data_IF_989749967088
#
_entry.id   IF_989749967088
#
_cell.length_a   1.000
_cell.length_b   1.000
_cell.length_c   1.000
_cell.angle_alpha   90.00
_cell.angle_beta   90.00
_cell.angle_gamma   90.00
#
_symmetry.space_group_name_H-M   'P 1'
#
loop_
_entity.id
_entity.type
_entity.pdbx_description
1 polymer ?
#
# COMPACT_ATOMS: atom_id res chain seq x y z
N UNK A 1 -69.87 -50.66 24.46
CA UNK A 1 -68.38 -50.79 24.18
C UNK A 1 -68.71 -51.06 22.05
N UNK A 2 -68.23 -49.83 21.39
CA UNK A 2 -67.17 -48.96 21.48
C UNK A 2 -67.50 -47.42 20.38
N UNK A 3 -66.91 -46.08 20.30
CA UNK A 3 -67.25 -44.78 19.75
C UNK A 3 -68.31 -44.56 20.07
N UNK A 4 -68.64 -43.67 21.16
CA UNK A 4 -68.33 -42.32 21.97
C UNK A 4 -67.11 -41.51 20.93
N UNK A 5 -67.69 -41.10 19.49
CA UNK A 5 -66.91 -40.23 18.62
C UNK A 5 -67.61 -39.49 17.88
N UNK A 6 -68.60 -38.52 18.26
CA UNK A 6 -69.19 -37.57 17.40
C UNK A 6 -69.65 -36.09 18.31
N UNK A 7 -69.63 -36.09 19.81
CA UNK A 7 -70.05 -34.36 20.44
C UNK A 7 -68.76 -33.73 20.08
N UNK A 8 -67.58 -34.12 19.78
CA UNK A 8 -66.39 -33.36 19.74
C UNK A 8 -66.70 -31.59 18.54
N UNK A 9 -67.70 -32.33 17.78
CA UNK A 9 -67.62 -31.67 16.72
C UNK A 9 -68.36 -30.08 16.92
N UNK A 10 -69.03 -29.89 17.83
CA UNK A 10 -70.02 -28.35 18.05
C UNK A 10 -69.08 -27.40 18.75
N UNK A 11 -67.89 -27.50 19.10
CA UNK A 11 -66.80 -26.26 19.96
C UNK A 11 -66.15 -25.80 18.81
N UNK A 12 -65.82 -25.89 17.32
CA UNK A 12 -65.23 -25.34 16.06
C UNK A 12 -66.01 -23.96 15.66
N UNK A 13 -66.83 -23.41 16.69
CA UNK A 13 -67.12 -22.21 16.59
C UNK A 13 -66.92 -21.38 17.63
N UNK A 14 -66.07 -20.24 17.18
CA UNK A 14 -65.61 -19.28 18.41
C UNK A 14 -64.05 -19.13 18.37
N UNK A 15 -62.96 -19.29 17.99
CA UNK A 15 -61.88 -18.43 18.26
C UNK A 15 -61.39 -17.74 17.06
N UNK A 16 -61.74 -16.98 16.09
CA UNK A 16 -60.84 -15.49 16.17
C UNK A 16 -59.70 -15.59 15.70
N UNK A 17 -58.98 -14.86 14.32
CA UNK A 17 -58.21 -14.63 13.95
C UNK A 17 -57.63 -13.58 15.07
N UNK A 18 -55.99 -13.78 15.63
CA UNK A 18 -55.31 -13.01 15.95
C UNK A 18 -53.94 -13.27 15.68
N UNK A 19 -53.72 -12.55 14.41
CA UNK A 19 -52.36 -11.94 14.08
C UNK A 19 -51.16 -12.77 15.16
N UNK A 20 -50.46 -12.90 14.29
CA UNK A 20 -48.30 -13.90 14.73
C UNK A 20 -47.96 -13.63 13.28
N UNK A 21 -48.19 -11.74 12.87
CA UNK A 21 -47.18 -11.32 11.95
C UNK A 21 -46.43 -11.16 12.99
N UNK A 22 -44.63 -11.58 12.42
CA UNK A 22 -43.75 -10.99 12.96
C UNK A 22 -43.05 -11.81 13.51
N UNK A 23 -42.15 -12.62 13.39
CA UNK A 23 -40.44 -13.45 13.94
C UNK A 23 -40.23 -13.76 12.89
N UNK A 24 -39.98 -13.59 11.84
CA UNK A 24 -39.08 -14.65 10.72
C UNK A 24 -38.26 -13.69 9.90
N UNK A 25 -38.69 -12.27 10.07
CA UNK A 25 -37.47 -11.47 9.04
C UNK A 25 -36.86 -10.64 9.68
N UNK A 26 -37.48 -9.95 11.10
CA UNK A 26 -36.35 -9.32 11.51
C UNK A 26 -34.76 -10.11 11.85
N UNK A 27 -34.56 -11.44 12.17
CA UNK A 27 -33.95 -12.13 12.05
C UNK A 27 -32.93 -12.92 11.02
N UNK A 28 -33.84 -12.40 9.95
CA UNK A 28 -32.97 -12.50 8.25
C UNK A 28 -32.34 -11.28 7.83
N UNK A 29 -32.87 -10.31 8.10
CA UNK A 29 -32.33 -8.81 8.00
C UNK A 29 -31.38 -8.51 8.55
N UNK A 30 -31.11 -8.53 10.34
CA UNK A 30 -30.01 -9.11 10.93
C UNK A 30 -29.23 -9.47 10.26
N UNK A 31 -29.40 -11.47 9.94
CA UNK A 31 -28.48 -12.13 9.70
C UNK A 31 -27.97 -11.51 8.24
N UNK A 32 -28.75 -10.77 7.46
CA UNK A 32 -28.13 -10.32 6.17
C UNK A 32 -27.25 -9.04 6.26
N UNK A 33 -27.92 -8.15 7.03
CA UNK A 33 -26.59 -7.30 7.92
C UNK A 33 -25.53 -7.80 8.40
N UNK A 34 -25.48 -8.70 9.11
CA UNK A 34 -24.37 -9.19 9.32
C UNK A 34 -22.74 -9.71 8.33
N UNK A 35 -24.22 -10.73 7.33
CA UNK A 35 -23.36 -10.75 5.84
C UNK A 35 -22.78 -10.07 5.25
N UNK A 36 -23.58 -8.56 4.98
CA UNK A 36 -22.93 -7.76 4.47
C UNK A 36 -22.00 -6.83 5.14
N UNK A 37 -21.80 -6.71 6.51
CA UNK A 37 -20.57 -5.91 6.99
C UNK A 37 -19.23 -7.06 7.33
N UNK A 38 -19.72 -8.33 7.05
CA UNK A 38 -18.57 -9.47 6.95
C UNK A 38 -18.33 -9.73 5.59
N UNK A 39 -18.93 -8.67 4.45
CA UNK A 39 -18.43 -9.14 2.94
C UNK A 39 -17.58 -7.82 2.97
N UNK A 40 -17.69 -6.96 3.72
CA UNK A 40 -16.63 -6.05 3.96
C UNK A 40 -15.68 -6.49 4.58
N UNK A 41 -14.48 -7.28 3.93
CA UNK A 41 -13.38 -7.90 4.31
C UNK A 41 -12.97 -6.18 4.02
N UNK A 42 -12.31 -5.48 4.93
CA UNK A 42 -11.57 -4.44 4.52
C UNK A 42 -11.02 -4.60 3.64
N UNK A 43 -11.14 -3.42 2.15
CA UNK A 43 -10.47 -4.14 1.12
C UNK A 43 -9.48 -3.98 1.73
N UNK A 44 -8.91 -5.45 0.93
CA UNK A 44 -7.22 -5.93 0.95
C UNK A 44 -6.39 -4.65 0.73
N UNK A 45 -5.98 -3.89 1.43
CA UNK A 45 -4.64 -2.99 0.70
C UNK A 45 -4.18 -3.72 0.09
N UNK A 46 -4.23 -2.80 -1.65
CA UNK A 46 -3.92 -3.83 -2.67
C UNK A 46 -2.64 -4.28 -2.17
N UNK A 47 -2.22 -5.71 -2.21
CA UNK A 47 -0.52 -6.22 -2.26
C UNK A 47 0.28 -5.71 -2.91
N UNK A 48 0.58 -4.56 -2.89
CA UNK A 48 1.50 -3.46 -3.91
C UNK A 48 0.50 -1.90 -3.43
N UNK A 49 0.57 -1.61 -2.53
CA UNK A 49 0.16 0.03 -2.35
C UNK A 49 0.61 0.40 -0.96
N UNK A 50 2.23 0.95 -1.29
CA UNK A 50 2.70 1.45 -0.73
C UNK A 50 1.90 2.82 0.17
N UNK A 51 1.83 2.80 1.46
CA UNK A 51 1.05 3.86 2.33
C UNK A 51 2.01 5.68 2.08
N UNK A 52 3.69 4.63 2.21
CA UNK A 52 3.99 6.08 2.11
C UNK A 52 3.90 6.49 0.65
N UNK A 53 3.22 7.07 -0.21
CA UNK A 53 3.30 7.29 -1.77
C UNK A 53 4.50 8.27 -2.06
N UNK A 54 4.98 7.59 -3.24
CA UNK A 54 6.17 8.46 -3.92
C UNK A 54 6.33 8.26 -5.46
N UNK A 55 6.97 9.26 -5.91
CA UNK A 55 7.38 9.07 -7.37
C UNK A 55 8.87 9.07 -7.78
N UNK A 56 9.15 8.05 -8.98
CA UNK A 56 10.32 8.28 -9.59
C UNK A 56 10.84 10.11 -9.85
N UNK A 57 12.03 9.80 -9.54
CA UNK A 57 12.91 11.05 -10.19
C UNK A 57 13.67 11.24 -11.33
N UNK A 58 14.78 10.37 -11.05
CA UNK A 58 15.82 9.52 -11.92
C UNK A 58 17.02 9.23 -11.42
N UNK A 59 17.84 8.64 -12.16
CA UNK A 59 19.09 7.98 -11.48
C UNK A 59 20.25 9.42 -11.41
N UNK A 60 21.11 9.41 -10.55
CA UNK A 60 22.24 10.54 -10.49
C UNK A 60 23.20 9.69 -9.84
N UNK A 61 23.98 10.20 -10.03
CA UNK A 61 25.68 10.05 -9.33
C UNK A 61 25.86 10.36 -7.77
N UNK A 62 26.69 9.50 -7.22
CA UNK A 62 26.52 9.72 -5.63
C UNK A 62 28.59 9.67 -5.77
N UNK A 63 29.39 10.42 -6.04
CA UNK A 63 30.45 10.37 -6.35
C UNK A 63 31.41 10.51 -4.66
N UNK A 64 30.67 10.63 -3.64
CA UNK A 64 31.12 11.18 -2.15
C UNK A 64 30.94 9.33 -1.86
N UNK A 65 32.04 10.06 -0.66
CA UNK A 65 32.44 8.82 0.62
C UNK A 65 31.86 9.26 2.01
N UNK A 66 30.93 8.29 2.71
CA UNK A 66 30.38 8.78 4.28
C UNK A 66 30.09 9.73 4.10
N UNK A 67 30.34 10.84 4.79
CA UNK A 67 30.17 12.30 4.74
C UNK A 67 29.80 13.25 3.58
N UNK A 68 30.22 12.64 3.08
CA UNK A 68 30.42 13.41 1.47
C UNK A 68 29.53 13.17 0.41
N UNK A 69 28.58 11.88 0.99
CA UNK A 69 27.74 11.58 0.06
C UNK A 69 27.05 12.27 -0.39
N UNK A 70 26.05 12.39 -1.78
CA UNK A 70 24.70 13.09 -2.15
C UNK A 70 23.52 12.99 -0.71
N UNK A 71 23.53 11.86 -1.06
CA UNK A 71 22.55 11.51 0.17
C UNK A 71 23.17 10.69 1.05
N UNK A 72 23.23 11.32 2.20
CA UNK A 72 24.54 11.20 3.39
C UNK A 72 23.76 10.57 4.56
N UNK A 73 22.88 10.28 4.86
CA UNK A 73 22.39 9.02 5.73
C UNK A 73 21.78 7.96 4.63
N UNK A 74 22.43 6.45 5.66
CA UNK A 74 21.42 5.49 5.56
C UNK A 74 20.97 5.51 6.22
N UNK A 75 19.29 5.40 6.06
CA UNK A 75 18.58 4.84 7.04
C UNK A 75 18.49 3.91 7.33
N UNK A 76 18.89 2.70 6.25
CA UNK A 76 18.76 1.27 6.52
C UNK A 76 19.61 0.54 5.27
N UNK A 77 20.19 -1.01 5.41
CA UNK A 77 20.45 -1.64 4.25
C UNK A 77 20.18 -2.89 4.60
N UNK A 78 19.65 -3.86 3.27
CA UNK A 78 19.53 -4.95 3.21
C UNK A 78 20.66 -5.85 3.06
N UNK A 79 21.84 -5.05 2.50
CA UNK A 79 23.20 -5.47 1.88
C UNK A 79 23.42 -7.00 3.12
N UNK A 80 23.63 -6.48 4.18
CA UNK A 80 24.33 -7.27 5.78
C UNK A 80 23.79 -7.50 7.08
N UNK A 81 23.42 -8.46 7.26
CA UNK A 81 22.75 -8.65 8.56
C UNK A 81 23.70 -7.98 9.82
N UNK A 82 24.89 -8.14 9.42
CA UNK A 82 25.98 -7.67 10.72
C UNK A 82 26.03 -5.96 10.80
N UNK A 83 25.25 -5.21 9.66
CA UNK A 83 24.76 -3.86 9.66
C UNK A 83 24.70 -3.01 11.11
N UNK A 84 25.01 -2.68 11.60
CA UNK A 84 23.99 -1.46 12.74
C UNK A 84 22.89 -0.64 12.16
N UNK A 85 22.72 -0.93 10.70
CA UNK A 85 22.19 -0.70 10.00
C UNK A 85 20.72 -1.35 9.09
N UNK A 86 20.86 -2.85 9.44
CA UNK A 86 20.32 -3.54 8.87
C UNK A 86 19.06 -3.38 8.97
N UNK A 87 17.73 -4.14 8.30
CA UNK A 87 16.58 -3.44 8.30
C UNK A 87 15.80 -5.20 8.94
N UNK A 88 16.59 -5.99 9.15
CA UNK A 88 16.90 -7.17 9.52
C UNK A 88 16.22 -8.47 8.09
N UNK A 89 16.55 -7.61 7.36
CA UNK A 89 15.97 -8.18 5.82
C UNK A 89 17.51 -8.30 5.07
N UNK A 90 17.24 -9.40 3.91
CA UNK A 90 18.31 -9.29 3.11
C UNK A 90 18.07 -9.27 1.65
N UNK A 91 18.55 -8.90 0.84
CA UNK A 91 18.42 -8.60 -0.76
C UNK A 91 17.89 -10.47 -1.15
N UNK A 92 16.43 -10.09 -1.39
CA UNK A 92 15.83 -11.21 -2.15
C UNK A 92 16.40 -11.21 -3.71
N UNK A 93 17.02 -12.26 -4.10
CA UNK A 93 17.61 -12.49 -5.37
C UNK A 93 16.72 -13.15 -6.29
N UNK A 94 15.89 -13.83 -5.74
CA UNK A 94 14.92 -14.97 -6.22
C UNK A 94 13.67 -13.98 -6.62
N UNK A 95 13.23 -13.45 -5.99
CA UNK A 95 11.94 -12.30 -6.03
C UNK A 95 12.34 -11.03 -5.84
N UNK A 96 13.27 -10.38 -7.12
CA UNK A 96 13.50 -9.37 -7.19
C UNK A 96 12.62 -8.42 -7.12
N UNK A 97 11.60 -8.61 -8.10
CA UNK A 97 10.68 -7.18 -8.34
C UNK A 97 10.09 -7.09 -7.32
N UNK A 98 8.93 -8.18 -6.72
CA UNK A 98 8.52 -7.79 -5.04
C UNK A 98 9.62 -7.08 -3.81
N UNK A 99 10.96 -7.89 -4.40
CA UNK A 99 11.99 -7.22 -3.61
C UNK A 99 11.76 -5.65 -3.59
N UNK A 100 11.90 -5.17 -4.57
CA UNK A 100 12.09 -3.92 -4.80
C UNK A 100 11.12 -2.77 -4.79
N UNK A 101 10.00 -3.60 -4.87
CA UNK A 101 8.72 -2.68 -4.40
C UNK A 101 8.83 -2.33 -2.90
N UNK A 102 8.86 -3.91 -2.26
CA UNK A 102 8.92 -3.66 -1.17
C UNK A 102 10.21 -2.54 -0.19
N UNK A 103 11.17 -2.65 -0.93
CA UNK A 103 12.33 -1.89 -0.83
C UNK A 103 12.39 -0.10 -0.72
N UNK A 104 11.52 -0.13 -1.98
CA UNK A 104 11.77 1.44 -2.18
C UNK A 104 10.24 2.18 -0.96
N UNK A 105 9.26 1.17 -1.01
CA UNK A 105 8.08 1.17 0.36
C UNK A 105 8.73 1.69 1.54
N UNK A 106 9.52 0.76 2.26
CA UNK A 106 10.29 0.90 3.21
C UNK A 106 11.30 1.94 3.14
N UNK A 107 11.62 2.26 2.29
CA UNK A 107 12.50 3.47 1.65
C UNK A 107 11.95 5.02 2.24
N UNK A 108 11.00 4.65 1.78
CA UNK A 108 9.75 5.94 1.66
C UNK A 108 9.43 6.37 2.92
N UNK A 109 8.48 5.12 3.39
CA UNK A 109 8.61 5.42 5.39
C UNK A 109 9.39 6.09 5.98
N UNK A 110 10.85 5.24 5.70
CA UNK A 110 11.81 5.84 6.53
C UNK A 110 12.14 7.35 6.52
N UNK A 111 12.30 7.24 4.99
CA UNK A 111 12.57 9.27 5.26
C UNK A 111 11.81 9.87 5.46
N UNK A 112 10.10 9.60 5.11
CA UNK A 112 9.16 10.28 5.64
C UNK A 112 9.05 10.24 7.16
N UNK A 113 9.56 9.14 7.82
CA UNK A 113 9.27 9.65 9.34
C UNK A 113 10.61 10.51 9.84
N UNK A 114 11.28 10.55 9.25
CA UNK A 114 12.47 11.66 9.62
C UNK A 114 12.18 13.32 8.94
N UNK A 115 10.92 12.90 8.20
CA UNK A 115 10.95 14.56 7.38
C UNK A 115 11.41 15.05 6.81
N UNK A 116 12.12 14.02 5.61
CA UNK A 116 12.66 13.71 4.39
C UNK A 116 12.20 14.13 3.14
N UNK A 117 12.15 14.70 2.41
CA UNK A 117 11.29 14.68 1.14
C UNK A 117 11.44 13.85 -0.06
N UNK A 118 12.85 13.63 -0.20
CA UNK A 118 13.55 12.31 -0.77
C UNK A 118 14.05 11.07 -0.68
N UNK A 119 14.28 10.10 -1.10
CA UNK A 119 15.37 9.52 -0.75
C UNK A 119 15.82 8.59 -2.01
N UNK A 120 17.12 7.76 -1.63
CA UNK A 120 17.75 7.02 -2.88
C UNK A 120 17.73 5.94 -2.96
N UNK A 121 17.68 4.65 -3.71
CA UNK A 121 18.05 3.28 -3.34
C UNK A 121 19.32 3.17 -4.40
N UNK A 122 20.23 2.74 -3.83
CA UNK A 122 21.81 2.08 -4.26
C UNK A 122 22.20 0.66 -3.58
N UNK A 123 23.00 0.78 -4.39
CA UNK A 123 23.61 -0.57 -4.09
C UNK A 123 22.76 -2.07 -3.94
N UNK A 124 21.25 -1.98 -5.22
CA UNK A 124 20.08 -3.14 -5.13
C UNK A 124 19.84 -3.25 -3.76
N UNK A 125 20.05 -2.77 -2.42
CA UNK A 125 19.23 -2.74 -1.26
C UNK A 125 19.47 -1.69 0.02
N UNK A 126 20.19 -1.15 -0.19
CA UNK A 126 20.55 0.34 0.44
C UNK A 126 19.67 1.63 0.70
N UNK A 127 19.16 2.10 1.34
CA UNK A 127 18.38 3.18 1.85
C UNK A 127 18.66 4.26 2.20
N UNK A 128 18.82 5.64 1.01
CA UNK A 128 19.73 6.72 1.44
C UNK A 128 18.42 7.60 1.74
N UNK A 129 19.07 8.62 2.56
CA UNK A 129 18.59 10.24 2.21
C UNK A 129 19.40 11.28 2.41
N UNK A 130 18.77 12.57 2.75
CA UNK A 130 19.29 13.79 3.86
C UNK A 130 18.40 14.69 3.91
N UNK A 131 18.34 15.70 4.92
CA UNK A 131 18.03 16.50 5.21
C UNK A 131 17.32 17.68 4.21
N UNK A 132 18.31 17.77 3.42
CA UNK A 132 18.28 18.63 1.96
C UNK A 132 17.84 17.90 0.92
N UNK A 133 17.83 17.12 0.82
CA UNK A 133 17.70 16.33 -0.46
C UNK A 133 17.25 16.60 -1.91
N UNK A 134 16.46 17.51 -1.46
CA UNK A 134 15.57 18.03 -2.80
C UNK A 134 16.60 19.67 -3.60
N UNK A 135 17.47 19.30 -2.79
CA UNK A 135 18.58 20.16 -3.44
C UNK A 135 19.83 19.87 -3.68
N UNK A 136 19.83 18.66 -2.84
CA UNK A 136 21.45 18.05 -3.81
C UNK A 136 21.17 17.12 -3.96
N UNK A 137 20.52 16.10 -4.23
CA UNK A 137 19.89 14.70 -5.14
C UNK A 137 20.93 14.98 -6.43
N UNK A 138 20.75 15.75 -7.42
CA UNK A 138 21.22 16.08 -8.51
C UNK A 138 22.76 16.44 -8.55
N UNK A 139 23.11 17.13 -7.52
CA UNK A 139 24.72 17.32 -7.37
C UNK A 139 25.93 17.09 -8.69
N UNK A 140 26.10 15.72 -8.53
CA UNK A 140 27.20 15.47 -9.14
C UNK A 140 26.63 14.50 -10.29
N UNK A 141 25.72 15.03 -10.56
CA UNK A 141 24.83 14.95 -12.48
C UNK A 141 24.65 13.82 -12.46
N UNK A 142 23.96 13.57 -13.42
CA UNK A 142 22.79 12.20 -14.03
C UNK A 142 23.85 10.93 -14.29
N UNK A 143 23.50 9.71 -14.09
CA UNK A 143 23.59 8.33 -14.00
C UNK A 143 23.02 7.66 -14.82
N UNK A 144 23.61 7.24 -15.55
CA UNK A 144 23.41 5.36 -16.32
C UNK A 144 23.40 4.64 -14.95
N UNK A 145 23.80 4.47 -14.12
CA UNK A 145 24.12 3.50 -13.13
C UNK A 145 23.01 2.81 -12.45
N UNK A 146 22.03 3.04 -13.41
CA UNK A 146 20.38 2.54 -12.31
C UNK A 146 19.83 1.51 -13.40
N UNK A 147 19.44 0.65 -12.47
CA UNK A 147 18.47 -0.32 -13.05
C UNK A 147 17.26 -0.91 -12.77
N UNK A 148 16.47 -1.25 -13.06
CA UNK A 148 14.85 -2.15 -12.72
C UNK A 148 14.99 -3.52 -12.05
N UNK A 149 13.86 -3.71 -11.49
CA UNK A 149 13.52 -5.54 -11.39
C UNK A 149 14.03 -6.46 -12.21
N UNK A 150 14.50 -6.14 -13.19
CA UNK A 150 14.78 -7.18 -14.44
C UNK A 150 16.19 -6.43 -14.97
N UNK A 151 16.83 -6.08 -14.09
CA UNK A 151 18.26 -5.42 -14.39
C UNK A 151 18.71 -4.86 -15.46
N UNK A 152 17.78 -4.21 -16.24
CA UNK A 152 17.65 -3.54 -17.63
C UNK A 152 17.89 -1.72 -16.92
N UNK A 153 18.50 -1.12 -18.20
CA UNK A 153 18.33 0.48 -17.69
C UNK A 153 17.16 1.04 -17.23
N UNK A 154 17.23 1.79 -16.15
CA UNK A 154 16.02 2.43 -15.58
C UNK A 154 15.55 3.26 -16.52
N UNK A 155 14.15 3.42 -16.71
CA UNK A 155 13.02 4.24 -17.04
C UNK A 155 12.20 4.87 -16.11
N UNK A 156 11.95 6.28 -15.99
CA UNK A 156 11.55 6.99 -14.41
C UNK A 156 9.95 6.76 -15.05
N UNK A 157 9.62 6.47 -16.26
CA UNK A 157 8.10 6.48 -16.69
C UNK A 157 7.35 5.08 -16.80
N UNK A 158 8.44 4.09 -16.54
CA UNK A 158 7.89 2.48 -16.72
C UNK A 158 6.95 2.03 -15.24
N UNK A 159 6.73 1.12 -15.34
CA UNK A 159 5.57 0.62 -13.68
C UNK A 159 7.32 0.01 -12.84
N UNK A 160 8.16 -0.22 -13.42
CA UNK A 160 9.14 -0.69 -12.32
C UNK A 160 9.59 0.11 -11.79
N UNK A 161 9.86 -0.15 -10.15
CA UNK A 161 11.07 0.58 -9.51
C UNK A 161 12.38 0.41 -9.61
N UNK A 162 12.95 1.00 -9.16
CA UNK A 162 14.18 1.07 -9.90
C UNK A 162 15.00 1.05 -8.90
N UNK A 163 16.47 1.36 -9.08
CA UNK A 163 17.76 1.29 -7.93
C UNK A 163 18.87 1.78 -8.72
N UNK A 164 19.87 2.37 -7.81
CA UNK A 164 21.38 2.88 -8.53
C UNK A 164 22.11 1.15 -8.04
N UNK A 165 23.05 1.42 -8.73
CA UNK A 165 24.05 0.10 -8.64
C UNK A 165 24.84 0.53 -7.81
N UNK A 166 26.15 0.94 -8.12
CA UNK A 166 27.17 1.31 -7.13
C UNK A 166 27.47 2.61 -6.49
N UNK A 167 27.96 3.41 -7.73
CA UNK A 167 27.55 4.43 -6.78
C UNK A 167 26.78 5.63 -7.46
N UNK A 168 25.82 5.48 -7.35
CA UNK A 168 24.39 5.88 -7.85
C UNK A 168 23.67 5.96 -7.07
N UNK A 169 22.74 7.01 -6.94
CA UNK A 169 21.14 6.74 -6.65
C UNK A 169 20.41 6.84 -7.54
N UNK A 170 19.18 6.28 -7.57
CA UNK A 170 17.60 6.21 -7.87
C UNK A 170 17.27 6.75 -7.34
N UNK A 171 16.62 7.76 -7.14
CA UNK A 171 16.03 8.94 -6.24
C UNK A 171 14.50 9.20 -6.99
N UNK A 172 13.64 8.88 -5.61
CA UNK A 172 12.58 9.03 -5.52
C UNK A 172 12.15 10.36 -4.64
N UNK A 173 10.96 10.95 -4.83
CA UNK A 173 10.35 12.24 -4.37
C UNK A 173 8.96 11.82 -3.22
N UNK A 174 8.75 11.86 -2.25
CA UNK A 174 7.78 11.85 -1.41
C UNK A 174 6.92 13.20 -1.66
N UNK A 175 5.76 13.23 -1.81
CA UNK A 175 4.83 13.90 -2.41
C UNK A 175 4.21 14.78 -0.63
N UNK A 176 4.08 15.72 -0.63
CA UNK A 176 3.59 16.54 0.91
C UNK A 176 1.87 15.62 1.06
N UNK A 177 1.25 15.42 1.94
CA UNK A 177 0.44 14.96 2.05
C UNK A 177 -0.81 15.50 2.29
N UNK A 178 -1.91 15.82 1.27
CA UNK A 178 -2.63 16.91 0.64
C UNK A 178 -2.63 16.93 -0.77
N UNK A 179 -1.85 16.72 -1.44
CA UNK A 179 -2.35 17.10 -3.07
C UNK A 179 -2.65 15.78 -3.80
N UNK A 180 -3.41 14.43 -3.29
CA UNK A 180 -3.63 13.14 -4.17
C UNK A 180 -5.66 13.15 -3.76
N UNK A 181 -5.91 13.85 -3.43
CA UNK A 181 -7.90 13.73 -3.16
C UNK A 181 -8.27 14.55 -4.38
N UNK A 182 -7.52 13.69 -5.93
CA UNK A 182 -8.69 13.67 -6.97
C UNK A 182 -10.27 13.94 -6.41
N UNK A 183 -11.02 14.71 -6.47
CA UNK A 183 -12.41 14.96 -6.57
C UNK A 183 -12.83 14.83 -8.01
N UNK A 184 -12.89 13.68 -8.22
CA UNK A 184 -13.95 13.70 -9.40
C UNK A 184 -15.20 14.51 -9.38
N UNK A 185 -15.27 15.52 -10.21
CA UNK A 185 -16.53 15.90 -10.05
C UNK A 185 -17.37 15.77 -11.20
N UNK A 186 -18.14 15.05 -11.04
CA UNK A 186 -19.32 14.55 -11.94
C UNK A 186 -20.41 15.52 -12.25
N UNK A 187 -20.18 17.01 -12.03
CA UNK A 187 -21.28 18.12 -12.67
C UNK A 187 -21.16 18.53 -13.65
N UNK A 188 -21.23 17.59 -14.48
CA UNK A 188 -21.09 18.21 -15.80
C UNK A 188 -22.60 17.17 -16.75
N UNK A 189 -23.19 16.66 -16.48
CA UNK A 189 -24.16 16.21 -17.15
C UNK A 189 -25.63 15.89 -17.36
N UNK A 190 -26.08 17.08 -16.93
CA UNK A 190 -27.34 17.67 -17.53
C UNK A 190 -27.44 19.04 -17.70
N UNK A 191 -26.94 19.63 -18.93
CA UNK A 191 -27.26 20.96 -19.38
C UNK A 191 -27.70 20.98 -20.72
N UNK A 192 -28.65 20.39 -21.48
CA UNK A 192 -28.16 20.02 -22.98
C UNK A 192 -29.83 19.78 -23.44
#
# INVERSE_FOLDING_TARGET
MRQMLVLFALTLILSTEARGLGRKDENDLEKRLLDLTESEEPLAVERGVCEAQFVKVGCFKDNGLGSNKVLNELLFTDRSRQSPKSSGKLIDWSDYESYLKDLACRCAKAAKAKGYTHFGLQYYGECFSAPDASRVYARDGASSGCVNSFYQACNAEDSNNCVGKAHANFVYRIPEEGSGGGQVDYNGAYDA
#
